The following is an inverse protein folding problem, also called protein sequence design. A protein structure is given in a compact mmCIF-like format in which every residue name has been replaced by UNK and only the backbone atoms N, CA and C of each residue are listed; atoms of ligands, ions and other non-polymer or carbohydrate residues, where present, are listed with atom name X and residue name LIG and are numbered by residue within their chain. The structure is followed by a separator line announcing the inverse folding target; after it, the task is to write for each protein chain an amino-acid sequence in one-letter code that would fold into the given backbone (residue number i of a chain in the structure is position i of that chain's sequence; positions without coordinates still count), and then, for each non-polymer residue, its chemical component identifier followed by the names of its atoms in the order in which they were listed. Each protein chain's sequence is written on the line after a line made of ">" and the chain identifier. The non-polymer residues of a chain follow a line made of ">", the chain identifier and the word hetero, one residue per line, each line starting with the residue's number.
data_IF_176262251170
#
_entry.id   IF_176262251170
#
_cell.length_a   1.000
_cell.length_b   1.000
_cell.length_c   1.000
_cell.angle_alpha   90.00
_cell.angle_beta   90.00
_cell.angle_gamma   90.00
#
_symmetry.space_group_name_H-M   'P 1'
#
loop_
_entity.id
_entity.type
_entity.pdbx_description
1 polymer ?
#
# COMPACT_ATOMS: atom_id res chain seq x y z
N UNK A 1 50.20 27.37 -63.69
CA UNK A 1 48.54 26.76 -63.56
C UNK A 1 48.45 25.48 -62.31
N UNK A 2 47.69 26.03 -61.41
CA UNK A 2 47.11 24.80 -60.82
C UNK A 2 48.24 24.16 -59.37
N UNK A 3 47.80 24.95 -58.39
CA UNK A 3 47.18 24.61 -56.67
C UNK A 3 46.93 23.15 -56.68
N UNK A 4 47.86 22.88 -55.53
CA UNK A 4 47.30 21.71 -54.27
C UNK A 4 47.83 22.22 -52.90
N UNK A 5 46.95 22.75 -51.85
CA UNK A 5 46.62 21.48 -50.76
C UNK A 5 47.49 21.26 -50.13
N UNK A 6 47.63 21.11 -48.50
CA UNK A 6 47.17 21.14 -47.61
C UNK A 6 47.67 21.81 -46.41
N UNK A 7 46.45 22.78 -45.69
CA UNK A 7 46.69 23.12 -44.14
C UNK A 7 46.10 22.40 -43.48
N UNK A 8 46.73 21.42 -42.24
CA UNK A 8 45.71 20.84 -41.50
C UNK A 8 45.26 21.77 -40.46
N UNK A 9 44.04 21.91 -39.79
CA UNK A 9 43.43 22.26 -39.03
C UNK A 9 42.84 21.13 -37.98
N UNK A 10 43.95 21.17 -37.16
CA UNK A 10 43.28 20.44 -36.03
C UNK A 10 42.35 21.30 -35.02
N UNK A 11 41.13 20.91 -34.66
CA UNK A 11 39.85 21.42 -33.97
C UNK A 11 40.45 20.36 -33.06
N UNK A 12 40.67 20.87 -32.15
CA UNK A 12 40.75 19.99 -30.67
C UNK A 12 39.08 20.45 -30.03
N UNK A 13 38.42 19.26 -30.24
CA UNK A 13 37.41 19.39 -29.47
C UNK A 13 37.08 19.01 -27.91
N UNK A 14 37.64 20.06 -27.21
CA UNK A 14 37.23 20.52 -26.08
C UNK A 14 35.85 19.25 -25.45
N UNK A 15 36.21 18.35 -24.99
CA UNK A 15 35.05 17.61 -24.95
C UNK A 15 34.82 17.27 -23.29
N UNK A 16 34.47 18.56 -22.38
CA UNK A 16 34.55 18.36 -21.28
C UNK A 16 33.82 17.04 -20.60
N UNK A 17 34.13 15.97 -20.43
CA UNK A 17 33.90 14.96 -20.02
C UNK A 17 33.35 15.36 -17.98
N UNK A 18 31.73 15.49 -18.33
CA UNK A 18 30.69 15.48 -17.38
C UNK A 18 31.39 14.19 -16.14
N UNK A 19 32.63 14.12 -15.28
CA UNK A 19 32.56 13.09 -14.50
C UNK A 19 31.34 13.03 -13.54
N UNK A 20 31.08 11.97 -13.77
CA UNK A 20 29.52 11.46 -12.25
C UNK A 20 30.04 11.39 -11.40
N UNK A 21 30.13 12.13 -10.48
CA UNK A 21 30.39 11.73 -9.46
C UNK A 21 29.78 10.89 -8.36
N UNK A 22 30.76 9.82 -8.14
CA UNK A 22 30.43 8.59 -8.03
C UNK A 22 30.00 8.88 -6.16
N UNK A 23 29.40 9.24 -5.63
CA UNK A 23 29.09 9.39 -4.51
C UNK A 23 28.73 8.09 -4.25
N UNK A 24 29.55 7.56 -3.22
CA UNK A 24 29.94 6.37 -2.27
C UNK A 24 28.85 5.74 -1.44
N UNK A 25 27.21 6.51 -2.11
CA UNK A 25 26.30 6.20 -1.45
C UNK A 25 25.92 4.66 -1.00
N UNK A 26 25.31 4.25 -0.23
CA UNK A 26 24.15 2.97 -0.04
C UNK A 26 23.25 2.59 -1.48
N UNK A 27 23.76 1.47 -2.33
CA UNK A 27 23.04 1.23 -3.21
C UNK A 27 21.84 0.15 -2.36
N UNK A 28 20.31 0.94 -3.21
CA UNK A 28 19.21 0.27 -2.41
C UNK A 28 18.10 -0.13 -3.52
N UNK A 29 18.14 -1.55 -3.89
CA UNK A 29 16.90 -1.86 -4.64
C UNK A 29 15.55 -2.00 -3.81
N UNK A 30 14.29 -1.13 -4.46
CA UNK A 30 13.56 -1.08 -3.41
C UNK A 30 12.41 -1.99 -4.54
N UNK A 31 11.96 -3.02 -3.33
CA UNK A 31 10.73 -4.11 -4.04
C UNK A 31 9.90 -3.77 -3.28
N UNK A 32 9.11 -2.75 -3.53
CA UNK A 32 7.28 -2.41 -2.85
C UNK A 32 6.15 -2.50 -3.88
N UNK A 33 5.37 -2.99 -3.93
CA UNK A 33 4.39 -3.44 -4.81
C UNK A 33 3.13 -2.34 -4.45
N UNK A 34 3.18 -2.24 -3.66
CA UNK A 34 1.89 -1.36 -2.67
C UNK A 34 2.52 -0.42 -1.79
N UNK A 35 4.08 0.40 -1.77
CA UNK A 35 4.13 1.64 -1.35
C UNK A 35 4.25 2.63 -2.31
N UNK A 36 4.24 4.04 -1.92
CA UNK A 36 4.45 5.15 -3.11
C UNK A 36 5.87 5.02 -3.07
N UNK A 37 6.49 4.60 -4.14
CA UNK A 37 7.94 3.97 -4.57
C UNK A 37 8.46 5.79 -4.91
N UNK A 38 7.82 6.83 -5.44
CA UNK A 38 8.14 7.72 -5.61
C UNK A 38 8.58 8.48 -4.36
N UNK A 39 7.27 8.63 -3.55
CA UNK A 39 8.06 9.72 -2.36
C UNK A 39 8.95 8.80 -1.51
N UNK A 40 9.11 7.78 -1.47
CA UNK A 40 10.39 7.11 -0.73
C UNK A 40 11.61 7.62 -1.68
N UNK A 41 11.42 7.44 -2.46
CA UNK A 41 12.52 7.51 -3.48
C UNK A 41 13.43 9.35 -3.65
N UNK A 42 12.27 10.47 -3.44
CA UNK A 42 11.72 11.42 -3.03
C UNK A 42 12.86 11.39 -1.22
N UNK A 43 12.39 11.21 -0.66
CA UNK A 43 12.62 11.33 0.46
C UNK A 43 13.59 10.60 2.00
N UNK A 44 13.80 9.73 1.01
CA UNK A 44 15.32 8.73 1.51
C UNK A 44 16.77 8.97 0.94
N UNK A 45 17.31 9.95 1.91
CA UNK A 45 18.41 10.57 1.10
C UNK A 45 19.72 9.52 1.37
N UNK A 46 20.74 9.63 1.19
CA UNK A 46 22.08 9.22 1.56
C UNK A 46 22.12 7.72 0.66
N UNK A 47 21.26 7.64 -0.13
CA UNK A 47 20.91 6.25 -0.55
C UNK A 47 21.02 6.36 -2.49
N UNK A 48 21.58 5.56 -2.80
CA UNK A 48 21.43 5.64 -4.41
C UNK A 48 20.32 4.21 -4.89
N UNK A 49 19.63 4.42 -5.54
CA UNK A 49 18.16 3.46 -5.81
C UNK A 49 18.89 2.46 -7.33
N UNK A 50 18.86 1.87 -7.10
CA UNK A 50 19.16 1.08 -8.27
C UNK A 50 18.28 0.47 -8.92
N UNK A 51 18.14 0.26 -10.23
CA UNK A 51 17.18 -0.70 -11.01
C UNK A 51 16.97 -1.95 -11.14
N UNK A 52 18.21 -2.92 -10.44
CA UNK A 52 18.80 -4.50 -10.62
C UNK A 52 19.18 -4.90 -9.49
N UNK A 53 19.00 -5.77 -8.90
CA UNK A 53 19.03 -6.41 -7.30
C UNK A 53 20.19 -6.84 -7.42
N UNK A 54 20.98 -7.17 -8.61
CA UNK A 54 22.45 -7.60 -8.23
C UNK A 54 23.59 -6.26 -8.66
N UNK A 55 22.57 -5.36 -8.76
CA UNK A 55 24.15 -3.71 -8.35
C UNK A 55 23.56 -3.17 -6.63
N UNK A 56 22.73 -3.79 -6.06
CA UNK A 56 22.43 -2.91 -5.06
C UNK A 56 23.62 -3.71 -4.30
N UNK A 57 23.39 -3.15 -2.89
CA UNK A 57 24.50 -3.56 -1.57
C UNK A 57 22.87 -3.85 -0.30
N UNK A 58 21.84 -3.26 -0.89
CA UNK A 58 20.50 -3.71 -0.20
C UNK A 58 19.74 -3.79 -0.72
N UNK A 59 18.62 -4.85 -0.58
CA UNK A 59 17.35 -5.49 -1.34
C UNK A 59 16.44 -5.24 -0.16
N UNK A 60 15.63 -4.23 -0.20
CA UNK A 60 14.63 -4.09 0.21
C UNK A 60 13.18 -4.45 -0.02
N UNK A 61 13.13 -5.95 0.47
CA UNK A 61 11.55 -6.73 -0.03
C UNK A 61 10.33 -6.43 1.11
N UNK A 62 9.27 -5.67 0.27
CA UNK A 62 8.00 -5.67 1.05
C UNK A 62 7.22 -6.80 0.74
N UNK A 63 6.90 -7.23 2.20
CA UNK A 63 5.98 -8.46 2.24
C UNK A 63 4.67 -7.39 3.09
N UNK A 64 3.28 -7.20 2.37
CA UNK A 64 2.25 -6.61 2.78
C UNK A 64 0.91 -7.10 3.12
N UNK A 65 0.07 -7.73 4.38
CA UNK A 65 -1.30 -8.19 4.37
C UNK A 65 -2.29 -6.92 4.88
N UNK A 66 -3.25 -7.09 4.88
CA UNK A 66 -4.48 -6.51 5.66
C UNK A 66 -4.69 -6.72 6.84
N UNK A 67 -4.71 -5.94 7.74
CA UNK A 67 -4.85 -6.39 9.76
C UNK A 67 -6.39 -6.24 9.56
N UNK A 68 -7.60 -7.36 10.99
CA UNK A 68 -8.66 -7.37 11.03
C UNK A 68 -8.60 -5.90 11.13
N UNK A 69 -7.72 -4.80 11.39
CA UNK A 69 -8.70 -3.70 11.65
C UNK A 69 -8.51 -2.48 10.83
N UNK A 70 -8.85 -2.95 9.59
CA UNK A 70 -8.90 -2.51 8.37
C UNK A 70 -7.36 -1.52 7.85
N UNK A 71 -6.42 -2.08 8.52
CA UNK A 71 -5.00 -1.08 7.99
C UNK A 71 -4.37 -2.16 7.35
N UNK A 72 -3.05 -2.06 7.24
CA UNK A 72 -2.15 -3.04 6.70
C UNK A 72 -0.46 -3.16 7.36
N UNK A 73 -0.51 -4.49 7.91
CA UNK A 73 0.96 -4.92 8.31
C UNK A 73 1.79 -4.94 6.78
N UNK A 74 2.89 -4.51 7.72
CA UNK A 74 4.16 -4.52 6.60
C UNK A 74 5.47 -5.24 7.29
N UNK A 75 5.96 -6.38 6.42
CA UNK A 75 7.02 -6.55 7.21
C UNK A 75 7.96 -6.46 5.84
N UNK A 76 8.78 -5.52 6.31
CA UNK A 76 10.31 -5.60 5.72
C UNK A 76 11.25 -6.26 5.70
N UNK A 77 12.00 -6.70 4.73
CA UNK A 77 12.91 -7.77 4.75
C UNK A 77 14.30 -6.84 4.31
N UNK A 78 14.92 -6.67 4.95
CA UNK A 78 16.73 -6.14 4.55
C UNK A 78 17.74 -6.94 4.35
N UNK A 79 17.72 -7.29 3.37
CA UNK A 79 18.58 -8.53 2.39
C UNK A 79 19.91 -7.65 1.66
N UNK A 80 20.83 -7.95 2.55
CA UNK A 80 22.55 -7.33 1.99
C UNK A 80 22.71 -8.55 1.22
N UNK A 81 23.57 -7.74 0.81
CA UNK A 81 23.77 -8.44 -1.19
C UNK A 81 25.62 -7.53 -1.09
N UNK A 82 26.45 -8.44 -1.89
CA UNK A 82 27.67 -8.26 -2.12
C UNK A 82 28.60 -8.09 -0.72
N UNK A 83 29.35 -7.16 -0.84
CA UNK A 83 29.81 -6.86 1.11
C UNK A 83 29.33 -6.73 2.26
N UNK A 84 27.80 -7.16 1.98
CA UNK A 84 26.47 -7.50 3.17
C UNK A 84 26.22 -8.19 3.07
N UNK A 85 26.32 -9.55 1.93
CA UNK A 85 25.99 -10.70 2.21
C UNK A 85 25.35 -11.10 3.52
N UNK A 86 26.37 -11.07 4.85
CA UNK A 86 26.12 -11.46 6.31
C UNK A 86 25.30 -10.83 6.91
N UNK A 87 24.72 -9.71 6.11
CA UNK A 87 23.39 -8.96 7.02
C UNK A 87 21.97 -9.10 6.72
N UNK A 88 20.92 -9.71 7.34
CA UNK A 88 19.81 -9.57 7.48
C UNK A 88 19.54 -8.48 8.63
N UNK A 89 18.06 -8.14 8.09
CA UNK A 89 17.05 -7.45 9.56
C UNK A 89 16.02 -8.12 8.62
N UNK A 90 15.04 -7.90 9.58
CA UNK A 90 13.50 -7.75 9.47
C UNK A 90 12.79 -6.33 10.31
N UNK A 91 12.02 -5.88 10.05
CA UNK A 91 10.82 -4.74 10.64
C UNK A 91 9.49 -5.41 10.52
N UNK A 92 8.53 -5.60 11.39
CA UNK A 92 7.10 -5.28 11.02
C UNK A 92 6.86 -4.27 11.94
N UNK A 93 5.20 -3.62 11.44
CA UNK A 93 4.84 -2.79 11.71
C UNK A 93 3.69 -2.53 11.22
N UNK A 94 2.58 -2.03 11.62
CA UNK A 94 1.02 -1.92 11.04
C UNK A 94 0.98 0.02 10.78
N UNK A 95 0.02 -0.12 9.76
CA UNK A 95 -0.65 0.96 10.04
C UNK A 95 -2.25 1.09 10.39
N UNK A 96 -3.28 1.86 11.03
CA UNK A 96 -4.30 1.71 11.44
C UNK A 96 -5.27 2.24 10.15
N UNK A 97 -6.61 2.09 11.05
CA UNK A 97 -7.84 2.93 9.75
C UNK A 97 -7.61 4.44 10.35
N UNK A 98 -7.31 5.27 10.62
CA UNK A 98 -7.16 6.75 11.70
C UNK A 98 -6.24 7.08 10.39
N UNK A 99 -4.85 6.49 10.34
CA UNK A 99 -3.90 6.82 9.28
C UNK A 99 -4.29 7.49 8.00
N UNK A 100 -4.25 8.87 7.72
CA UNK A 100 -4.08 9.15 5.94
C UNK A 100 -2.81 8.26 5.37
N UNK A 101 -3.34 8.65 3.68
CA UNK A 101 -2.22 8.52 3.01
C UNK A 101 -0.27 9.01 3.72
N UNK A 102 -0.71 9.94 3.76
CA UNK A 102 0.64 10.73 4.75
C UNK A 102 1.55 10.10 5.80
N UNK A 103 0.42 10.15 6.31
CA UNK A 103 0.72 9.23 7.91
C UNK A 103 1.26 8.16 7.75
N UNK A 104 1.23 6.93 6.26
CA UNK A 104 1.18 6.17 6.09
C UNK A 104 2.57 5.90 5.47
N UNK A 105 2.87 7.09 4.31
CA UNK A 105 4.20 7.21 3.86
C UNK A 105 4.95 7.54 4.92
N UNK A 106 5.07 8.45 5.74
CA UNK A 106 5.74 8.88 6.51
C UNK A 106 6.29 7.99 7.53
N UNK A 107 4.97 6.95 8.15
CA UNK A 107 5.78 5.70 8.81
C UNK A 107 6.32 4.73 7.98
N UNK A 108 5.72 4.72 7.21
CA UNK A 108 7.08 3.51 5.97
C UNK A 108 8.77 4.31 5.93
N UNK A 109 8.69 5.34 5.61
CA UNK A 109 10.09 6.05 5.67
C UNK A 109 10.64 5.89 6.60
N UNK A 110 10.24 5.95 8.06
CA UNK A 110 10.88 6.22 9.08
C UNK A 110 11.49 4.98 9.43
N UNK A 111 10.63 3.80 9.00
CA UNK A 111 10.37 2.56 9.05
C UNK A 111 12.09 1.83 8.86
N UNK A 112 11.66 2.05 7.16
CA UNK A 112 13.47 2.37 6.46
C UNK A 112 14.03 3.06 6.95
N UNK A 113 14.48 4.59 6.91
CA UNK A 113 15.60 5.00 7.69
C UNK A 113 16.38 4.12 8.99
N UNK A 114 15.03 3.55 9.78
CA UNK A 114 16.04 2.64 11.03
C UNK A 114 16.43 1.90 10.80
N UNK A 115 15.59 1.09 9.73
CA UNK A 115 16.45 -0.85 9.09
C UNK A 115 17.66 -0.14 8.47
N UNK A 116 17.46 0.98 7.96
CA UNK A 116 18.88 1.11 7.09
C UNK A 116 20.72 1.78 8.05
N UNK A 117 20.04 1.85 8.70
CA UNK A 117 21.43 2.35 9.78
C UNK A 117 22.46 1.35 10.15
N UNK A 118 22.13 0.36 10.05
CA UNK A 118 23.20 -0.80 10.12
C UNK A 118 24.42 -1.39 8.60
N UNK A 119 23.35 -0.47 7.91
CA UNK A 119 23.83 -0.82 6.56
C UNK A 119 24.53 0.50 6.38
N UNK A 120 24.57 1.96 6.69
CA UNK A 120 24.93 3.21 6.38
C UNK A 120 26.38 2.79 7.42
N UNK A 121 26.52 2.15 8.25
CA UNK A 121 27.15 1.99 9.31
C UNK A 121 28.51 1.27 9.51
N UNK A 122 28.01 0.01 7.94
CA UNK A 122 29.25 -0.67 7.68
C UNK A 122 29.23 -0.27 6.40
N UNK A 123 28.86 0.68 5.66
CA UNK A 123 29.35 1.28 4.64
C UNK A 123 30.13 2.52 4.80
N UNK A 124 29.79 3.14 6.06
CA UNK A 124 30.74 4.47 6.24
C UNK A 124 30.21 5.54 6.15
N UNK A 125 28.72 5.18 5.77
CA UNK A 125 27.89 6.90 5.08
C UNK A 125 27.25 7.02 6.45
N UNK A 126 27.38 7.34 7.57
CA UNK A 126 27.12 7.67 8.89
C UNK A 126 26.69 8.77 9.36
N UNK A 127 27.88 9.44 8.84
CA UNK A 127 28.02 11.44 8.93
C UNK A 127 26.86 11.91 9.03
N UNK A 128 26.48 11.29 7.85
CA UNK A 128 25.15 12.52 7.91
C UNK A 128 23.49 11.78 8.20
N UNK A 129 23.50 10.76 9.52
CA UNK A 129 22.79 10.13 9.80
C UNK A 129 22.59 10.55 11.24
N UNK A 130 21.44 10.93 11.46
CA UNK A 130 20.79 11.36 12.97
C UNK A 130 19.76 10.57 13.41
N UNK A 131 19.90 9.51 14.47
CA UNK A 131 19.16 8.99 15.14
C UNK A 131 18.56 9.27 16.44
N UNK A 132 17.17 10.46 16.65
CA UNK A 132 16.46 11.04 17.95
C UNK A 132 16.04 9.44 19.16
N UNK A 133 16.10 9.60 19.95
CA UNK A 133 15.30 8.84 21.02
C UNK A 133 14.73 9.86 21.76
N UNK A 134 13.74 10.01 21.95
CA UNK A 134 12.98 10.56 23.20
C UNK A 134 13.19 9.80 24.49
N UNK A 135 13.54 10.47 25.25
CA UNK A 135 13.66 9.91 26.50
C UNK A 135 12.10 9.51 26.96
N UNK A 136 12.04 8.52 27.54
CA UNK A 136 10.97 8.43 28.06
C UNK A 136 10.37 9.30 29.04
N UNK A 137 8.79 9.96 28.22
CA UNK A 137 8.34 10.87 29.30
C UNK A 137 7.71 10.00 30.26
N UNK A 138 7.91 10.20 32.08
CA UNK A 138 7.07 9.46 32.79
C UNK A 138 5.93 10.05 32.03
N UNK A 139 4.82 9.66 30.87
CA UNK A 139 3.82 9.25 31.37
C UNK A 139 3.31 8.39 32.30
N UNK A 140 3.07 8.69 33.30
CA UNK A 140 2.57 8.03 34.06
C UNK A 140 1.27 7.38 33.08
N UNK A 141 1.34 5.89 33.11
CA UNK A 141 0.72 5.04 32.30
C UNK A 141 -0.71 5.15 33.29
N UNK A 142 -1.20 6.53 32.94
CA UNK A 142 -2.78 6.43 33.02
C UNK A 142 -3.43 5.71 31.88
N UNK A 143 -3.28 3.99 32.33
CA UNK A 143 -4.81 3.67 32.40
C UNK A 143 -5.94 3.72 32.42
N UNK A 144 -6.03 5.56 32.13
CA UNK A 144 -7.32 5.67 31.15
C UNK A 144 -7.30 5.06 29.78
N UNK A 145 -7.01 4.05 30.03
CA UNK A 145 -7.88 3.75 28.44
C UNK A 145 -8.89 4.31 28.67
N UNK A 146 -8.77 4.86 27.88
CA UNK A 146 -10.32 5.63 27.62
C UNK A 146 -10.90 4.59 27.22
N UNK A 147 -12.30 4.39 28.06
CA UNK A 147 -13.11 3.12 28.14
C UNK A 147 -13.78 3.33 26.58
N UNK A 148 -13.24 2.05 25.54
CA UNK A 148 -14.21 2.24 24.21
C UNK A 148 -15.29 2.15 24.58
N UNK A 149 -15.89 3.47 24.03
CA UNK A 149 -17.39 4.06 24.09
C UNK A 149 -17.94 2.78 22.97
N UNK A 150 -17.10 2.30 22.29
CA UNK A 150 -17.97 1.82 20.54
C UNK A 150 -17.71 0.00 20.91
N UNK A 151 -17.08 -0.49 22.23
CA UNK A 151 -17.03 -1.68 22.47
C UNK A 151 -16.86 -2.19 21.13
N UNK A 152 -15.50 -1.94 20.80
CA UNK A 152 -14.75 -2.58 19.35
C UNK A 152 -15.73 -2.63 18.05
N UNK A 153 -16.79 -1.59 17.89
CA UNK A 153 -17.32 -1.32 16.77
C UNK A 153 -16.92 -0.27 15.95
N UNK A 154 -16.56 -0.69 14.86
CA UNK A 154 -15.90 0.37 13.62
C UNK A 154 -17.07 0.34 12.65
N UNK A 155 -17.51 1.76 12.43
CA UNK A 155 -18.52 1.98 11.41
C UNK A 155 -17.64 2.66 10.05
N UNK A 156 -17.91 2.63 9.09
CA UNK A 156 -17.87 2.99 7.73
C UNK A 156 -18.48 3.08 6.82
N UNK A 157 -18.62 4.53 6.23
CA UNK A 157 -19.73 4.67 5.19
C UNK A 157 -18.77 5.27 4.31
N UNK A 158 -19.72 5.46 3.18
CA UNK A 158 -18.25 5.78 1.72
C UNK A 158 -19.30 5.77 0.77
N UNK A 159 -18.99 6.98 -0.56
CA UNK A 159 -19.75 7.17 -1.53
C UNK A 159 -18.61 8.06 -2.34
N UNK A 160 -18.98 7.47 -3.80
CA UNK A 160 -17.85 7.57 -4.40
C UNK A 160 -18.70 8.10 -6.23
N UNK A 161 -18.08 8.79 -6.93
CA UNK A 161 -19.26 8.89 -7.89
C UNK A 161 -17.99 9.63 -9.37
N UNK A 162 -18.54 9.86 -10.14
CA UNK A 162 -17.74 10.09 -11.23
C UNK A 162 -19.00 10.26 -12.49
N UNK A 163 -18.77 12.03 -12.85
CA UNK A 163 -19.77 12.32 -14.08
C UNK A 163 -19.02 12.65 -15.10
N UNK A 164 -19.52 12.30 -16.47
CA UNK A 164 -18.85 13.37 -17.87
C UNK A 164 -20.29 13.68 -18.63
N UNK A 165 -19.86 14.40 -19.43
CA UNK A 165 -20.92 14.53 -20.60
C UNK A 165 -20.46 15.39 -21.72
N UNK A 166 -20.92 15.34 -22.95
CA UNK A 166 -21.28 15.59 -24.05
C UNK A 166 -22.49 15.75 -24.62
N UNK A 167 -22.39 17.03 -25.98
CA UNK A 167 -23.68 16.80 -26.49
C UNK A 167 -24.47 15.73 -26.89
N UNK A 168 -24.04 14.59 -27.58
CA UNK A 168 -24.64 13.15 -27.97
C UNK A 168 -24.50 12.13 -26.61
N UNK A 169 -23.56 12.50 -25.96
CA UNK A 169 -23.72 11.15 -24.66
C UNK A 169 -23.44 11.70 -23.46
N UNK A 170 -23.74 10.94 -22.51
CA UNK A 170 -23.20 11.63 -20.77
C UNK A 170 -23.06 9.89 -20.22
N UNK A 171 -22.59 9.88 -19.06
CA UNK A 171 -21.98 8.92 -18.42
C UNK A 171 -21.77 9.31 -16.75
N UNK A 172 -22.28 8.05 -15.80
CA UNK A 172 -22.20 8.55 -14.61
C UNK A 172 -21.61 6.83 -13.97
N UNK A 173 -20.70 6.76 -13.01
CA UNK A 173 -20.71 6.11 -12.08
C UNK A 173 -21.08 6.49 -11.02
N UNK A 174 -21.51 5.61 -10.01
CA UNK A 174 -22.23 5.83 -8.62
C UNK A 174 -22.08 4.76 -7.64
N UNK A 175 -21.24 5.09 -6.48
CA UNK A 175 -20.39 3.41 -5.49
C UNK A 175 -20.99 4.11 -4.51
N UNK A 176 -21.80 3.35 -3.52
CA UNK A 176 -22.16 3.35 -2.10
C UNK A 176 -21.32 2.22 -1.07
N UNK A 177 -21.26 2.34 -0.23
CA UNK A 177 -20.87 1.38 0.71
C UNK A 177 -21.18 1.50 2.29
N UNK A 178 -21.63 0.75 2.85
CA UNK A 178 -21.80 0.68 4.45
C UNK A 178 -20.98 -0.58 4.89
N UNK A 179 -20.12 -0.39 5.88
CA UNK A 179 -19.75 -1.67 6.42
C UNK A 179 -19.49 -1.04 8.05
N UNK A 180 -19.66 -2.50 9.18
CA UNK A 180 -20.09 -2.21 10.20
C UNK A 180 -19.01 -3.60 10.54
N UNK A 181 -18.18 -3.21 11.89
CA UNK A 181 -17.08 -4.33 12.04
C UNK A 181 -16.88 -4.89 13.86
N UNK A 182 -16.95 -5.75 14.21
CA UNK A 182 -16.52 -5.85 16.08
C UNK A 182 -15.53 -7.10 15.50
N UNK A 183 -14.48 -6.50 16.45
CA UNK A 183 -13.26 -6.97 16.24
C UNK A 183 -12.40 -7.44 17.89
N UNK A 184 -13.13 -8.85 18.19
CA UNK A 184 -12.82 -9.07 19.42
C UNK A 184 -11.48 -10.26 19.52
N UNK A 185 -10.79 -10.49 20.61
CA UNK A 185 -10.68 -12.45 20.79
C UNK A 185 -11.35 -13.21 20.63
N UNK A 186 -12.44 -13.34 21.70
CA UNK A 186 -13.60 -14.29 21.12
C UNK A 186 -14.78 -14.35 19.63
N UNK A 187 -14.89 -13.07 19.09
CA UNK A 187 -15.66 -12.68 18.12
C UNK A 187 -15.44 -11.89 17.30
N UNK A 188 -15.49 -12.53 15.87
CA UNK A 188 -15.07 -11.52 15.14
C UNK A 188 -16.17 -10.99 13.83
N UNK A 189 -16.63 -10.21 13.79
CA UNK A 189 -17.67 -9.63 13.01
C UNK A 189 -17.63 -8.84 12.27
N UNK A 190 -18.36 -8.80 10.54
CA UNK A 190 -18.25 -8.23 9.84
C UNK A 190 -19.76 -7.89 9.28
N UNK A 191 -20.03 -6.61 8.59
CA UNK A 191 -21.42 -6.53 8.07
C UNK A 191 -20.76 -6.09 6.93
N UNK A 192 -21.20 -5.99 5.42
CA UNK A 192 -20.57 -5.09 4.27
C UNK A 192 -22.07 -4.90 3.56
N UNK A 193 -22.49 -3.75 3.32
CA UNK A 193 -23.54 -3.36 1.96
C UNK A 193 -23.11 -3.01 0.71
N UNK A 194 -23.01 -3.13 -0.46
CA UNK A 194 -22.41 -2.69 -1.06
C UNK A 194 -23.52 -2.19 -2.77
N UNK A 195 -23.74 -0.69 -3.23
CA UNK A 195 -24.16 -0.55 -4.18
C UNK A 195 -23.10 0.01 -5.29
N UNK A 196 -23.11 -0.14 -6.68
CA UNK A 196 -22.82 0.24 -7.32
C UNK A 196 -23.49 0.56 -8.59
N UNK A 197 -23.74 1.69 -9.57
CA UNK A 197 -24.39 1.90 -10.91
C UNK A 197 -23.54 2.79 -12.03
N UNK A 198 -23.29 2.20 -12.74
CA UNK A 198 -22.85 2.76 -14.06
C UNK A 198 -24.09 3.21 -14.94
N UNK A 199 -24.45 4.24 -15.73
CA UNK A 199 -25.84 4.56 -16.60
C UNK A 199 -24.43 5.29 -17.63
N UNK A 200 -25.18 5.09 -19.04
CA UNK A 200 -24.36 5.40 -20.09
C UNK A 200 -25.91 6.04 -21.32
N UNK A 201 -26.07 6.93 -21.28
CA UNK A 201 -27.11 7.70 -22.16
C UNK A 201 -26.38 8.30 -23.29
N UNK A 202 -27.01 7.49 -24.31
CA UNK A 202 -26.66 8.34 -26.21
C UNK A 202 -27.87 9.14 -26.67
N UNK A 203 -27.54 10.31 -27.35
CA UNK A 203 -28.67 10.81 -28.43
C UNK A 203 -28.33 10.84 -29.66
N UNK A 204 -29.46 9.39 -30.34
CA UNK A 204 -29.02 9.42 -31.66
C UNK A 204 -30.06 9.35 -32.40
N UNK A 205 -30.51 9.60 -33.52
CA UNK A 205 -31.25 10.40 -34.34
C UNK A 205 -32.74 10.75 -33.83
N UNK A 206 -32.69 11.87 -32.83
CA UNK A 206 -34.30 12.04 -31.89
C UNK A 206 -34.33 10.53 -31.22
N UNK A 207 -33.86 9.85 -31.01
CA UNK A 207 -33.64 8.55 -29.51
C UNK A 207 -32.56 8.34 -28.59
N UNK A 208 -33.31 8.98 -27.75
CA UNK A 208 -32.04 8.28 -26.40
C UNK A 208 -32.21 7.24 -25.98
N UNK A 209 -31.35 6.43 -26.15
CA UNK A 209 -30.48 4.50 -25.46
C UNK A 209 -29.76 5.26 -24.08
N UNK A 210 -30.62 4.56 -23.19
CA UNK A 210 -30.27 4.23 -21.93
C UNK A 210 -29.74 2.86 -21.51
N UNK A 211 -28.11 2.93 -21.56
CA UNK A 211 -27.77 1.77 -20.65
C UNK A 211 -27.24 1.45 -19.13
N UNK A 212 -27.60 0.89 -18.54
CA UNK A 212 -27.63 0.38 -17.19
C UNK A 212 -27.45 -0.14 -16.53
N UNK A 213 -25.87 -0.46 -15.85
CA UNK A 213 -25.61 -1.53 -15.13
C UNK A 213 -25.44 -1.46 -13.71
N UNK A 214 -26.17 -1.87 -13.05
CA UNK A 214 -26.03 -2.11 -11.49
C UNK A 214 -25.60 -3.36 -10.87
N UNK A 215 -25.46 -3.04 -9.79
CA UNK A 215 -25.04 -4.24 -8.54
C UNK A 215 -25.62 -3.87 -7.35
N UNK A 216 -25.95 -5.11 -6.37
CA UNK A 216 -26.34 -4.48 -4.88
C UNK A 216 -25.88 -5.91 -4.44
N UNK A 217 -24.89 -5.31 -3.14
CA UNK A 217 -24.82 -7.19 -1.96
C UNK A 217 -24.56 -6.61 -0.87
N UNK A 218 -25.27 -7.39 -0.19
CA UNK A 218 -24.93 -8.08 1.34
C UNK A 218 -23.98 -8.41 1.20
N UNK A 219 -22.51 -8.17 2.26
CA UNK A 219 -22.00 -9.33 3.04
C UNK A 219 -22.24 -9.58 4.61
N UNK A 220 -22.08 -10.82 5.16
CA UNK A 220 -22.31 -10.85 6.81
C UNK A 220 -21.12 -12.32 6.79
N UNK A 221 -20.40 -11.45 8.42
CA UNK A 221 -19.46 -12.99 8.27
C UNK A 221 -18.66 -12.58 9.84
N UNK A 222 -19.76 -13.91 10.54
CA UNK A 222 -18.91 -13.98 11.74
C UNK A 222 -18.72 -15.44 12.25
N UNK A 223 -17.40 -15.35 12.77
CA UNK A 223 -15.99 -15.95 13.18
C UNK A 223 -16.33 -16.08 14.86
N UNK A 224 -16.28 -17.11 15.23
CA UNK A 224 -16.59 -17.26 16.88
C UNK A 224 -15.35 -18.39 17.44
N UNK A 225 -14.09 -17.99 18.05
CA UNK A 225 -13.37 -18.39 18.73
C UNK A 225 -13.65 -18.95 19.97
N UNK A 226 -13.67 -20.64 19.45
CA UNK A 226 -14.18 -21.80 20.73
C UNK A 226 -12.90 -21.81 21.92
N UNK A 227 -11.40 -21.91 20.97
CA UNK A 227 -10.45 -22.11 22.13
C UNK A 227 -9.58 -21.96 21.19
N UNK A 228 -8.47 -21.79 21.89
CA UNK A 228 -6.82 -21.20 21.21
C UNK A 228 -6.38 -21.80 19.84
N UNK A 229 -7.27 -22.90 19.84
CA UNK A 229 -6.71 -24.03 18.61
C UNK A 229 -8.46 -24.22 17.44
N UNK A 230 -9.42 -23.57 17.89
CA UNK A 230 -11.06 -23.83 17.03
C UNK A 230 -11.03 -22.84 17.35
N UNK A 231 -11.98 -22.21 15.78
CA UNK A 231 -12.79 -21.31 15.36
C UNK A 231 -13.75 -22.03 14.76
N UNK A 232 -15.49 -21.39 14.57
CA UNK A 232 -16.08 -21.85 13.95
C UNK A 232 -16.94 -20.28 13.36
N UNK A 233 -17.41 -20.85 12.06
CA UNK A 233 -17.65 -19.15 11.65
C UNK A 233 -18.95 -19.45 10.37
N UNK A 234 -19.46 -18.42 9.82
CA UNK A 234 -21.01 -18.56 9.20
C UNK A 234 -20.50 -16.98 8.25
N UNK A 235 -20.69 -17.39 7.12
CA UNK A 235 -20.77 -16.27 5.55
C UNK A 235 -21.84 -16.37 4.98
N UNK A 236 -22.16 -15.76 5.29
CA UNK A 236 -23.50 -15.43 3.93
C UNK A 236 -23.62 -14.00 2.92
N UNK A 237 -23.44 -13.73 1.48
CA UNK A 237 -23.80 -13.10 0.54
C UNK A 237 -25.24 -13.09 -0.16
N UNK A 238 -25.87 -12.09 -0.25
CA UNK A 238 -26.91 -12.27 -1.22
C UNK A 238 -26.47 -10.65 -1.91
N UNK A 239 -27.27 -10.38 -2.75
CA UNK A 239 -27.34 -9.25 -3.70
C UNK A 239 -28.02 -9.57 -5.25
N UNK A 240 -27.94 -8.50 -6.02
CA UNK A 240 -28.39 -8.83 -7.28
C UNK A 240 -27.14 -7.47 -8.58
N UNK A 241 -27.50 -8.69 -9.71
CA UNK A 241 -26.39 -7.87 -10.78
C UNK A 241 -26.57 -7.73 -11.79
N UNK A 242 -26.84 -6.68 -12.69
CA UNK A 242 -27.25 -6.83 -14.08
C UNK A 242 -26.38 -6.97 -15.01
N UNK A 243 -25.27 -7.11 -14.66
CA UNK A 243 -23.96 -7.56 -15.14
C UNK A 243 -23.42 -9.01 -15.75
N UNK A 244 -24.02 -9.39 -13.95
CA UNK A 244 -23.94 -10.94 -14.55
C UNK A 244 -25.64 -11.80 -14.50
N UNK A 245 -26.39 -10.75 -14.89
CA UNK A 245 -27.54 -11.94 -15.49
C UNK A 245 -28.44 -12.37 -14.17
N UNK A 246 -28.38 -11.65 -12.87
CA UNK A 246 -28.95 -12.06 -11.42
C UNK A 246 -29.70 -11.05 -10.78
N UNK A 247 -30.90 -11.76 -10.83
CA UNK A 247 -32.53 -10.86 -10.51
C UNK A 247 -32.11 -10.57 -8.83
N UNK A 248 -31.81 -11.72 -8.50
CA UNK A 248 -31.28 -12.49 -7.27
C UNK A 248 -30.83 -13.42 -6.89
N UNK A 249 -29.75 -13.40 -5.69
CA UNK A 249 -28.36 -14.33 -5.56
C UNK A 249 -28.18 -14.43 -4.24
N UNK A 250 -28.17 -15.65 -3.49
CA UNK A 250 -27.53 -15.71 -2.35
C UNK A 250 -26.88 -16.72 -1.85
N UNK A 251 -25.67 -16.96 -1.44
CA UNK A 251 -25.04 -17.74 -0.48
C UNK A 251 -24.70 -17.72 0.58
N UNK A 252 -24.82 -19.21 1.42
CA UNK A 252 -24.52 -19.27 2.85
C UNK A 252 -23.27 -20.04 3.04
N UNK A 253 -22.65 -20.02 3.93
CA UNK A 253 -21.22 -21.08 4.04
C UNK A 253 -20.88 -21.00 5.30
N UNK A 254 -21.16 -22.49 6.28
CA UNK A 254 -20.90 -22.52 7.30
C UNK A 254 -19.16 -22.93 7.26
N UNK A 255 -18.22 -22.86 8.42
CA UNK A 255 -17.12 -22.75 8.41
C UNK A 255 -16.55 -23.21 9.91
N UNK A 256 -15.90 -24.11 10.07
CA UNK A 256 -14.99 -24.55 11.16
C UNK A 256 -13.24 -24.71 10.96
N UNK A 257 -12.73 -24.36 11.50
CA UNK A 257 -10.92 -23.93 11.37
C UNK A 257 -10.45 -24.05 12.85
N UNK A 258 -8.87 -25.35 12.48
CA UNK A 258 -8.28 -25.79 13.42
C UNK A 258 -6.83 -25.06 13.29
N UNK A 259 -6.05 -24.19 13.92
CA UNK A 259 -4.53 -23.86 14.15
C UNK A 259 -3.84 -25.18 14.55
N UNK A 260 -2.76 -24.84 13.83
CA UNK A 260 -1.56 -25.78 14.48
C UNK A 260 -0.73 -25.33 15.05
N UNK A 261 -0.61 -24.50 14.92
CA UNK A 261 0.64 -23.23 14.99
C UNK A 261 -0.08 -22.05 16.18
N UNK A 262 0.26 -22.51 17.67
CA UNK A 262 0.02 -21.17 18.41
C UNK A 262 1.07 -21.41 19.29
#
# INVERSE_FOLDING_TARGET
>A
MIKKTVALFAFLFWASLFSQTNTDNLKVFLDCRSCDNTYIRQNLYNVEFVRDQNFADVHLFFATQRNANGGRLYDVEFIGKNDFSEMYDKISFSSNTDMTRDDVRNLVLRQLKLGLVRFWMKKGTIEDVTVNVAAPTEEESTENADTDPWNYWVFRIGANGYFNGQEASTFSNFGFNLSARRVTEKNKFNFNIRFSENKSTFNFDDEEIIAVNNSKSLRVSDVISISDHWSTGAFARMGSSTFSNRDFFWNFKPAIEYNFFK
#
